data_IF_110339942552
#
_entry.id   IF_110339942552
#
_cell.length_a   1.000
_cell.length_b   1.000
_cell.length_c   1.000
_cell.angle_alpha   90.00
_cell.angle_beta   90.00
_cell.angle_gamma   90.00
#
_symmetry.space_group_name_H-M   'P 1'
#
loop_
_entity.id
_entity.type
_entity.pdbx_description
1 polymer ?
#
# COMPACT_ATOMS: atom_id res chain seq x y z
N UNK A 1 60.02 -11.31 -25.84
CA UNK A 1 58.98 -11.35 -26.95
C UNK A 1 58.62 -12.55 -26.87
N UNK A 2 57.36 -13.56 -26.37
CA UNK A 2 56.69 -14.85 -27.08
C UNK A 2 57.01 -15.68 -26.27
N UNK A 3 56.37 -16.82 -25.76
CA UNK A 3 54.99 -16.98 -25.23
C UNK A 3 54.67 -18.28 -24.24
N UNK A 4 54.47 -18.16 -23.29
CA UNK A 4 54.41 -19.18 -22.22
C UNK A 4 52.91 -19.90 -22.87
N UNK A 5 52.41 -20.82 -22.88
CA UNK A 5 51.18 -21.00 -23.51
C UNK A 5 50.94 -21.99 -22.02
N UNK A 6 49.23 -21.76 -21.53
CA UNK A 6 48.48 -22.99 -21.09
C UNK A 6 49.44 -24.26 -20.43
N UNK A 7 48.76 -24.43 -18.55
CA UNK A 7 48.19 -25.07 -18.47
C UNK A 7 47.77 -24.57 -16.74
N UNK A 8 46.48 -24.74 -16.87
CA UNK A 8 45.66 -24.92 -15.45
C UNK A 8 44.61 -25.20 -15.78
N UNK A 9 44.43 -26.59 -15.22
CA UNK A 9 43.23 -27.68 -14.77
C UNK A 9 42.55 -26.70 -13.90
N UNK A 10 40.86 -26.82 -13.41
CA UNK A 10 39.62 -26.85 -13.18
C UNK A 10 39.89 -26.84 -11.49
N UNK A 11 39.21 -25.67 -11.03
CA UNK A 11 38.60 -25.95 -9.79
C UNK A 11 37.20 -25.52 -9.76
N UNK A 12 36.34 -26.23 -9.78
CA UNK A 12 35.03 -25.75 -9.44
C UNK A 12 34.69 -25.58 -8.31
N UNK A 13 34.09 -24.52 -8.04
CA UNK A 13 33.96 -24.03 -6.13
C UNK A 13 32.18 -23.99 -6.02
N UNK A 14 31.85 -25.28 -5.99
CA UNK A 14 30.08 -25.09 -4.98
C UNK A 14 29.81 -24.04 -4.39
N UNK A 15 29.18 -23.38 -4.46
CA UNK A 15 28.57 -22.75 -3.50
C UNK A 15 26.84 -23.43 -3.50
N UNK A 16 26.74 -24.25 -2.50
CA UNK A 16 25.44 -24.51 -2.30
C UNK A 16 25.29 -23.81 -0.93
N UNK A 17 24.12 -23.11 -0.75
CA UNK A 17 23.40 -22.44 0.12
C UNK A 17 22.78 -21.47 0.22
N UNK A 18 21.53 -21.09 0.25
CA UNK A 18 20.20 -19.74 0.63
C UNK A 18 19.96 -19.79 -0.85
N UNK A 19 18.91 -20.82 -0.99
CA UNK A 19 18.25 -20.06 -1.87
C UNK A 19 17.38 -18.25 -1.63
N UNK A 20 17.97 -17.37 -1.71
CA UNK A 20 17.04 -16.36 -2.07
C UNK A 20 16.84 -16.27 -3.45
N UNK A 21 15.06 -16.57 -3.19
CA UNK A 21 14.46 -16.55 -4.54
C UNK A 21 14.37 -14.57 -4.62
N UNK A 22 15.05 -15.04 -6.15
CA UNK A 22 15.00 -13.15 -6.04
C UNK A 22 13.08 -13.20 -6.56
N UNK A 23 12.35 -13.15 -5.83
CA UNK A 23 11.12 -12.62 -6.27
C UNK A 23 11.05 -11.62 -6.34
N UNK A 24 11.29 -11.53 -7.97
CA UNK A 24 10.80 -10.16 -8.66
C UNK A 24 9.81 -9.58 -7.74
N UNK A 25 9.84 -8.13 -7.24
CA UNK A 25 8.92 -7.98 -6.58
C UNK A 25 7.31 -7.55 -7.34
N UNK A 26 6.49 -8.14 -6.96
CA UNK A 26 5.46 -8.34 -7.50
C UNK A 26 5.10 -7.05 -7.32
N UNK A 27 4.94 -6.15 -8.76
CA UNK A 27 4.55 -4.66 -8.67
C UNK A 27 3.55 -4.55 -7.71
N UNK A 28 4.42 -3.87 -6.69
CA UNK A 28 3.99 -3.45 -5.86
C UNK A 28 2.69 -2.48 -6.23
N UNK A 29 1.25 -2.63 -6.29
CA UNK A 29 0.62 -0.97 -6.25
C UNK A 29 0.51 0.12 -5.31
N UNK A 30 0.58 1.41 -5.77
CA UNK A 30 0.93 2.59 -5.04
C UNK A 30 -0.11 1.94 -3.38
N UNK A 31 0.24 2.76 -2.51
CA UNK A 31 -0.33 2.50 -0.85
C UNK A 31 -1.17 3.93 -1.13
N UNK A 32 -2.20 3.44 -0.04
CA UNK A 32 -3.20 4.84 -0.21
C UNK A 32 -3.83 4.41 1.55
N UNK A 33 -3.66 5.60 2.20
CA UNK A 33 -4.62 5.90 3.09
C UNK A 33 -5.91 6.53 2.92
N UNK A 34 -7.12 6.12 3.17
CA UNK A 34 -8.34 6.29 3.24
C UNK A 34 -8.43 6.83 4.23
N UNK A 35 -9.24 7.56 4.81
CA UNK A 35 -10.00 7.75 5.91
C UNK A 35 -11.45 8.39 5.18
N UNK A 36 -13.04 7.58 5.63
CA UNK A 36 -14.45 7.86 5.22
C UNK A 36 -14.16 8.69 7.22
N UNK A 37 -14.98 9.53 6.97
CA UNK A 37 -14.96 10.58 7.79
C UNK A 37 -16.53 11.26 8.31
N UNK A 38 -16.77 11.65 9.49
CA UNK A 38 -18.19 12.17 9.29
C UNK A 38 -19.46 11.52 9.01
N UNK A 39 -18.93 10.21 9.87
CA UNK A 39 -20.30 9.24 9.72
C UNK A 39 -21.61 9.60 10.17
N UNK A 40 -23.20 9.35 9.22
CA UNK A 40 -23.83 9.87 9.66
C UNK A 40 -24.51 10.09 11.23
N UNK A 41 -25.43 10.75 11.65
CA UNK A 41 -25.96 11.15 12.84
C UNK A 41 -27.03 10.80 12.45
N UNK A 42 -28.32 10.26 13.40
CA UNK A 42 -29.60 9.91 13.27
C UNK A 42 -30.42 10.55 14.11
N UNK A 43 -31.41 11.07 13.61
CA UNK A 43 -32.84 11.81 14.57
C UNK A 43 -33.95 11.11 14.88
N UNK A 44 -33.44 9.53 14.41
CA UNK A 44 -35.34 8.87 15.00
C UNK A 44 -34.09 7.83 14.18
N UNK A 45 -34.97 6.61 15.60
CA UNK A 45 -34.75 4.78 15.53
C UNK A 45 -34.76 4.61 13.76
N UNK A 46 -35.93 5.18 12.83
CA UNK A 46 -36.42 4.63 11.79
C UNK A 46 -35.29 4.96 10.59
N UNK A 47 -35.17 6.25 10.81
CA UNK A 47 -33.55 6.42 9.90
C UNK A 47 -32.70 6.01 9.60
N UNK A 48 -32.30 5.53 11.28
CA UNK A 48 -30.67 4.88 11.92
C UNK A 48 -31.25 3.59 11.18
N UNK A 49 -32.50 2.75 10.78
CA UNK A 49 -32.48 1.41 10.55
C UNK A 49 -32.39 1.79 9.03
N UNK A 50 -32.65 2.18 8.60
CA UNK A 50 -32.60 2.72 6.75
C UNK A 50 -31.13 2.27 6.04
N UNK A 51 -30.29 3.90 7.33
CA UNK A 51 -28.73 4.10 6.96
C UNK A 51 -28.26 2.97 7.08
N UNK A 52 -28.61 2.18 8.32
CA UNK A 52 -27.47 1.01 8.45
C UNK A 52 -27.65 -0.19 7.62
N UNK A 53 -28.93 -0.39 6.99
CA UNK A 53 -29.58 -1.58 6.42
C UNK A 53 -28.85 -0.85 5.06
N UNK A 54 -29.46 -0.18 4.33
CA UNK A 54 -28.66 0.46 3.38
C UNK A 54 -28.03 0.80 2.59
N UNK A 55 -26.71 1.77 3.67
CA UNK A 55 -25.71 2.09 3.40
C UNK A 55 -24.25 1.66 4.14
N UNK A 56 -24.33 2.15 5.47
CA UNK A 56 -23.53 1.76 6.23
C UNK A 56 -22.82 0.28 6.43
N UNK A 57 -24.00 -0.94 6.67
CA UNK A 57 -23.73 -2.15 6.82
C UNK A 57 -23.02 -2.77 5.43
N UNK A 58 -23.91 -2.64 4.38
CA UNK A 58 -22.97 -2.95 2.85
C UNK A 58 -21.43 -2.25 2.65
N UNK A 59 -21.51 -0.90 2.75
CA UNK A 59 -20.44 -0.52 2.88
C UNK A 59 -18.90 -1.46 3.43
N UNK A 60 -19.59 -2.19 4.50
CA UNK A 60 -18.43 -2.76 5.87
C UNK A 60 -18.47 -4.26 4.72
N UNK A 61 -19.17 -4.68 4.38
CA UNK A 61 -19.07 -6.36 3.48
C UNK A 61 -18.65 -6.47 2.25
N UNK A 62 -18.80 -4.70 1.73
CA UNK A 62 -17.76 -4.65 0.53
C UNK A 62 -16.42 -4.04 1.02
N UNK A 63 -15.69 -3.50 2.04
CA UNK A 63 -14.93 -3.20 2.65
C UNK A 63 -13.78 -4.36 2.96
N UNK A 64 -14.70 -5.64 3.49
CA UNK A 64 -14.41 -6.99 4.28
C UNK A 64 -14.15 -7.74 2.80
N UNK A 65 -14.34 -7.40 1.40
CA UNK A 65 -14.86 -8.21 0.54
C UNK A 65 -13.21 -7.66 0.08
N UNK A 66 -12.83 -6.58 -0.12
CA UNK A 66 -11.46 -5.79 -0.86
C UNK A 66 -10.51 -6.09 0.07
N UNK A 67 -10.53 -6.32 1.41
CA UNK A 67 -9.46 -6.67 2.47
C UNK A 67 -9.22 -8.41 2.19
N UNK A 68 -10.59 -9.28 1.66
CA UNK A 68 -10.00 -10.77 1.26
C UNK A 68 -9.72 -10.20 0.06
N UNK A 69 -9.36 -9.88 -0.99
CA UNK A 69 -8.65 -9.44 -2.53
C UNK A 69 -7.58 -8.69 -2.19
N UNK A 70 -7.00 -8.69 -0.89
CA UNK A 70 -5.76 -8.04 -0.54
C UNK A 70 -5.56 -6.68 -1.52
N UNK A 71 -6.53 -6.09 -1.27
CA UNK A 71 -6.91 -4.72 -2.09
C UNK A 71 -6.71 -3.52 -0.75
N UNK A 72 -7.08 -4.18 0.52
CA UNK A 72 -6.80 -3.55 1.96
C UNK A 72 -6.50 -4.28 2.96
N UNK A 73 -4.71 -3.72 2.93
CA UNK A 73 -3.79 -4.31 3.53
C UNK A 73 -3.92 -4.13 5.23
N UNK A 74 -4.67 -3.42 5.55
CA UNK A 74 -5.18 -3.10 7.05
C UNK A 74 -6.58 -2.22 6.69
N UNK A 75 -7.51 -2.04 7.85
CA UNK A 75 -8.31 -1.34 8.54
C UNK A 75 -8.76 -1.47 9.80
N UNK A 76 -9.38 -0.18 10.13
CA UNK A 76 -10.19 -0.55 11.45
C UNK A 76 -11.07 0.71 11.37
N UNK A 77 -11.62 1.04 12.83
CA UNK A 77 -12.23 2.01 13.08
C UNK A 77 -11.74 3.01 14.31
N UNK A 78 -11.30 3.87 14.68
CA UNK A 78 -11.05 4.62 15.26
C UNK A 78 -11.90 4.44 16.71
N UNK A 79 -11.66 4.56 17.86
CA UNK A 79 -12.69 3.83 18.86
C UNK A 79 -13.16 5.54 19.56
N UNK A 80 -14.48 5.38 19.63
CA UNK A 80 -15.49 6.28 19.66
C UNK A 80 -15.29 7.21 18.60
N UNK A 81 -15.07 7.30 17.41
CA UNK A 81 -15.41 7.95 16.16
C UNK A 81 -16.04 7.26 15.45
N UNK A 82 -16.78 8.21 14.28
CA UNK A 82 -17.59 8.22 13.17
C UNK A 82 -16.82 8.52 11.92
N UNK A 83 -15.67 7.37 12.03
CA UNK A 83 -14.88 7.24 11.01
C UNK A 83 -14.09 5.77 10.74
N UNK A 84 -13.51 5.80 9.42
CA UNK A 84 -13.42 4.33 8.97
C UNK A 84 -12.25 4.51 8.25
N UNK A 85 -11.25 4.31 9.17
CA UNK A 85 -10.28 4.22 8.20
C UNK A 85 -9.02 2.60 8.09
N UNK A 86 -8.42 2.99 6.20
CA UNK A 86 -7.84 1.59 5.73
C UNK A 86 -6.95 2.05 5.36
N UNK A 87 -5.96 1.41 4.84
CA UNK A 87 -4.90 1.03 3.53
C UNK A 87 -4.98 0.13 2.51
N UNK A 88 -5.08 1.29 1.42
CA UNK A 88 -5.37 0.18 0.12
C UNK A 88 -4.17 0.51 -0.88
N UNK A 89 -3.99 -1.01 -1.53
CA UNK A 89 -3.29 -0.90 -2.46
C UNK A 89 -4.06 -0.64 -3.80
N UNK A 90 -3.62 0.48 -4.69
CA UNK A 90 -4.18 0.28 -6.28
C UNK A 90 -2.93 0.66 -7.11
N UNK A 91 -3.32 0.62 -8.29
CA UNK A 91 -2.23 0.72 -9.41
C UNK A 91 -2.37 2.33 -9.86
N UNK A 92 -3.39 2.77 -9.41
CA UNK A 92 -3.30 4.34 -9.68
C UNK A 92 -4.54 4.92 -9.10
N UNK A 93 -4.54 5.92 -9.24
CA UNK A 93 -5.50 7.39 -8.41
C UNK A 93 -6.66 7.01 -8.63
N UNK A 94 -7.18 7.02 -10.20
CA UNK A 94 -8.17 6.40 -10.71
C UNK A 94 -8.94 5.37 -10.45
N UNK A 95 -8.30 4.02 -10.08
CA UNK A 95 -8.35 3.11 -9.28
C UNK A 95 -9.34 2.50 -7.85
N UNK A 96 -8.54 3.63 -7.49
CA UNK A 96 -8.87 4.50 -5.93
C UNK A 96 -10.06 4.96 -5.86
N UNK A 97 -10.50 6.32 -6.96
CA UNK A 97 -11.55 6.68 -6.77
C UNK A 97 -13.18 6.44 -7.37
N UNK A 98 -12.35 5.00 -8.21
CA UNK A 98 -13.69 4.40 -8.74
C UNK A 98 -14.11 3.63 -7.64
N UNK A 99 -13.22 2.67 -7.30
CA UNK A 99 -13.65 1.96 -5.73
C UNK A 99 -14.40 2.73 -4.82
N UNK A 100 -13.74 3.93 -4.27
CA UNK A 100 -14.44 4.62 -3.59
C UNK A 100 -15.83 5.20 -3.94
N UNK A 101 -16.32 5.65 -5.38
CA UNK A 101 -17.25 5.57 -5.57
C UNK A 101 -18.78 4.61 -5.65
N UNK A 102 -17.81 3.81 -5.56
CA UNK A 102 -18.31 2.08 -5.72
C UNK A 102 -18.86 1.85 -4.20
N UNK A 103 -18.73 2.30 -3.06
CA UNK A 103 -19.30 2.09 -1.68
C UNK A 103 -20.70 2.48 -2.02
N UNK A 104 -21.31 1.93 -1.08
CA UNK A 104 -22.95 2.29 -0.57
C UNK A 104 -23.04 3.43 0.01
N UNK A 105 -21.93 3.68 0.98
CA UNK A 105 -21.83 5.25 1.80
C UNK A 105 -20.93 5.93 1.50
N UNK A 106 -20.74 6.01 -0.13
CA UNK A 106 -19.80 6.76 -0.92
C UNK A 106 -20.23 8.33 -0.60
N UNK A 107 -21.27 8.80 -0.54
CA UNK A 107 -22.06 10.12 -0.51
C UNK A 107 -22.60 10.12 1.15
N UNK A 108 -22.48 9.20 1.82
CA UNK A 108 -22.80 9.80 3.27
C UNK A 108 -21.78 10.08 4.02
N UNK A 109 -20.24 9.60 3.66
CA UNK A 109 -19.20 9.87 3.89
C UNK A 109 -18.18 10.98 3.60
N UNK A 110 -17.68 11.35 4.46
CA UNK A 110 -16.27 12.37 3.87
C UNK A 110 -15.17 11.98 3.52
N UNK A 111 -14.60 11.70 2.29
CA UNK A 111 -13.38 10.76 2.06
C UNK A 111 -12.04 11.72 1.94
N UNK A 112 -11.33 11.52 2.52
CA UNK A 112 -9.88 11.95 2.12
C UNK A 112 -9.30 10.70 1.89
N UNK A 113 -7.93 10.86 1.09
CA UNK A 113 -7.36 9.89 0.51
C UNK A 113 -5.98 10.64 0.32
N UNK A 114 -4.77 10.16 0.94
CA UNK A 114 -3.25 10.55 0.86
C UNK A 114 -2.59 9.29 0.51
N UNK A 115 -2.02 9.67 -0.78
CA UNK A 115 -0.78 8.53 -1.72
C UNK A 115 0.49 8.69 -0.40
N UNK A 116 0.90 7.22 -0.40
CA UNK A 116 1.98 7.19 0.64
C UNK A 116 2.86 6.33 0.00
N UNK A 117 4.09 7.02 -0.04
CA UNK A 117 5.42 6.54 -0.81
C UNK A 117 6.27 5.67 0.22
N UNK A 118 6.58 4.70 -0.67
CA UNK A 118 7.09 3.18 0.16
C UNK A 118 8.28 3.60 0.92
N UNK A 119 8.59 2.94 1.86
CA UNK A 119 9.66 3.21 3.20
C UNK A 119 10.91 2.25 1.77
N UNK A 120 10.99 1.60 1.16
CA UNK A 120 12.13 1.41 0.32
C UNK A 120 12.45 2.58 -0.65
N UNK A 121 11.22 3.23 -1.44
CA UNK A 121 11.66 3.95 -2.22
C UNK A 121 12.29 5.39 -1.41
N UNK A 122 11.46 5.91 -0.25
CA UNK A 122 12.01 7.09 0.62
C UNK A 122 13.48 6.65 0.96
N UNK A 123 13.68 5.39 1.58
CA UNK A 123 15.62 5.00 1.93
C UNK A 123 16.52 5.06 0.62
N UNK A 124 15.59 4.74 -0.87
CA UNK A 124 16.79 5.12 -1.81
C UNK A 124 16.93 6.70 -2.19
N UNK A 125 15.96 7.42 -2.09
CA UNK A 125 15.84 8.89 -1.51
C UNK A 125 17.69 9.39 -0.75
N UNK A 126 17.16 8.99 0.39
CA UNK A 126 17.85 9.09 1.62
C UNK A 126 19.36 8.82 1.05
N UNK A 127 19.40 7.68 0.60
CA UNK A 127 20.82 7.46 0.36
C UNK A 127 21.56 8.25 -0.34
N UNK A 128 20.72 8.63 -1.85
CA UNK A 128 21.27 9.42 -2.85
C UNK A 128 21.53 10.99 -2.00
N UNK A 129 21.03 11.84 -1.58
CA UNK A 129 21.26 12.66 -1.08
C UNK A 129 22.29 12.19 -0.02
N UNK A 130 22.77 11.58 1.00
CA UNK A 130 23.65 11.22 1.65
C UNK A 130 24.68 11.14 0.70
N UNK A 131 24.99 10.37 -0.27
CA UNK A 131 25.95 10.56 -1.11
C UNK A 131 26.75 11.93 -2.10
N UNK A 132 24.97 12.87 -2.18
CA UNK A 132 25.51 14.15 -2.88
C UNK A 132 25.69 14.79 -1.66
N UNK A 133 25.99 14.50 -0.18
CA UNK A 133 26.40 15.65 0.89
C UNK A 133 27.56 15.20 0.71
N UNK A 134 28.43 14.14 1.22
CA UNK A 134 29.83 13.53 1.22
C UNK A 134 30.58 13.91 -0.32
N UNK A 135 29.96 14.55 -1.17
CA UNK A 135 30.77 14.67 -2.43
C UNK A 135 30.86 16.20 -2.48
N UNK A 136 30.04 17.11 -1.85
CA UNK A 136 30.16 18.12 -1.13
C UNK A 136 31.24 19.02 -0.06
N UNK A 137 31.16 18.01 0.86
CA UNK A 137 31.78 18.02 1.74
C UNK A 137 33.61 17.83 1.36
N UNK A 138 33.56 16.98 0.44
CA UNK A 138 35.09 16.55 0.42
C UNK A 138 36.27 17.47 -0.49
N UNK A 139 35.26 18.41 -0.60
CA UNK A 139 35.99 19.63 -1.17
C UNK A 139 36.66 20.55 -0.51
#
# INVERSE_FOLDING_TARGET
MKKQLFSMLIIAVLAIGAGASAQTPAKQGNMYLVVGSEGPGFATPKEAIMVLEKGILPTFEALLKLKKEKKIVAAGLPLGDRAIIFVMQAASNSEVDKTLRSLPAWSALKWKVTALESLSGRMAQERAILEQLKKMTMK
#
